data_IF_730213380618
#
_entry.id   IF_730213380618
#
_cell.length_a   1.000
_cell.length_b   1.000
_cell.length_c   1.000
_cell.angle_alpha   90.00
_cell.angle_beta   90.00
_cell.angle_gamma   90.00
#
_symmetry.space_group_name_H-M   'P 1'
#
loop_
_entity.id
_entity.type
_entity.pdbx_description
1 polymer ?
#
# COMPACT_ATOMS: atom_id res chain seq x y z
N UNK A 1 -8.47 -0.81 8.95
CA UNK A 1 -7.81 0.47 8.32
C UNK A 1 -7.61 1.74 8.67
N UNK A 2 -6.82 2.71 8.57
CA UNK A 2 -6.88 4.21 9.41
C UNK A 2 -5.65 5.04 8.51
N UNK A 3 -6.79 6.25 8.72
CA UNK A 3 -6.29 7.23 8.04
C UNK A 3 -5.63 8.53 8.76
N UNK A 4 -4.72 8.90 8.65
CA UNK A 4 -3.98 10.02 9.08
C UNK A 4 -4.13 11.35 8.12
N UNK A 5 -3.37 12.46 8.58
CA UNK A 5 -2.44 13.41 8.44
C UNK A 5 -1.10 13.65 9.21
N UNK A 6 -0.06 13.92 8.35
CA UNK A 6 1.07 14.68 9.05
C UNK A 6 1.57 16.01 8.10
N UNK A 7 2.16 17.01 8.90
CA UNK A 7 2.65 17.89 7.72
C UNK A 7 4.14 18.09 7.65
N UNK A 8 4.17 18.10 6.21
CA UNK A 8 5.61 17.66 5.55
C UNK A 8 5.85 19.48 5.01
N UNK A 9 7.03 19.61 5.33
CA UNK A 9 7.67 21.20 5.11
C UNK A 9 7.75 21.61 3.33
N UNK A 10 7.81 20.57 2.77
CA UNK A 10 7.82 20.87 1.68
C UNK A 10 6.48 21.05 0.67
N UNK A 11 5.33 20.04 1.22
CA UNK A 11 4.04 19.53 0.22
C UNK A 11 2.80 19.92 1.23
N UNK A 12 3.28 20.51 2.61
CA UNK A 12 2.29 20.70 3.57
C UNK A 12 1.91 19.32 4.30
N UNK A 13 0.68 19.53 4.25
CA UNK A 13 -0.69 18.51 4.91
C UNK A 13 -0.77 17.40 3.97
N UNK A 14 0.10 16.35 4.46
CA UNK A 14 0.27 15.02 3.24
C UNK A 14 -0.92 13.67 4.45
N UNK A 15 -1.31 12.94 3.68
CA UNK A 15 -2.11 11.99 3.68
C UNK A 15 -1.21 10.39 4.17
N UNK A 16 -1.91 9.68 4.98
CA UNK A 16 -1.05 8.58 5.41
C UNK A 16 -2.39 7.53 5.48
N UNK A 17 -2.03 6.43 4.84
CA UNK A 17 -3.18 5.29 4.87
C UNK A 17 -2.23 4.35 5.54
N UNK A 18 -2.63 3.47 6.64
CA UNK A 18 -2.21 2.37 6.96
C UNK A 18 -3.24 1.12 7.18
N UNK A 19 -2.72 -0.01 6.78
CA UNK A 19 -3.54 -1.32 6.62
C UNK A 19 -3.04 -2.03 8.19
N UNK A 20 -3.54 -2.29 9.20
CA UNK A 20 -3.43 -2.52 10.21
C UNK A 20 -3.97 -4.26 10.25
N UNK A 21 -3.22 -5.04 10.66
CA UNK A 21 -4.02 -6.50 11.02
C UNK A 21 -4.38 -6.34 13.09
N UNK A 22 -5.43 -7.01 12.44
CA UNK A 22 -6.32 -6.50 13.99
C UNK A 22 -6.23 -7.54 15.23
N UNK A 23 -5.40 -8.85 14.74
CA UNK A 23 -4.90 -9.70 15.16
C UNK A 23 -3.64 -9.68 15.97
N UNK A 24 -2.50 -9.09 15.18
CA UNK A 24 -1.40 -8.87 15.75
C UNK A 24 -1.23 -7.06 15.91
N UNK A 25 -1.58 -6.49 15.85
CA UNK A 25 -1.66 -4.99 15.53
C UNK A 25 -0.84 -4.43 14.86
N UNK A 26 0.18 -5.18 13.94
CA UNK A 26 0.57 -5.01 13.20
C UNK A 26 0.46 -4.23 12.24
N UNK A 27 1.46 -2.86 11.37
CA UNK A 27 1.08 -2.08 9.94
C UNK A 27 1.65 -3.20 8.88
N UNK A 28 0.87 -3.78 8.23
CA UNK A 28 1.08 -4.59 7.06
C UNK A 28 1.12 -4.17 5.95
N UNK A 29 0.77 -2.61 5.82
CA UNK A 29 0.93 -2.09 4.42
C UNK A 29 0.64 -0.19 4.50
N UNK A 30 1.43 0.34 3.93
CA UNK A 30 1.63 1.75 4.35
C UNK A 30 1.75 2.63 3.01
N UNK A 31 0.61 3.85 2.50
CA UNK A 31 0.94 4.47 1.62
C UNK A 31 0.98 6.27 1.83
N UNK A 32 2.36 6.49 1.27
CA UNK A 32 1.99 8.29 1.96
C UNK A 32 1.79 9.21 0.27
N UNK A 33 0.74 10.33 0.69
CA UNK A 33 0.94 10.52 -0.30
C UNK A 33 0.02 12.75 -0.29
N UNK A 34 0.32 12.96 -1.28
CA UNK A 34 -0.01 14.58 -1.30
C UNK A 34 -1.58 14.73 -0.57
N UNK A 35 -2.51 13.59 -1.04
CA UNK A 35 -3.95 13.60 -0.56
C UNK A 35 -4.01 12.52 -0.10
N UNK A 36 -5.09 12.21 0.63
CA UNK A 36 -5.69 11.03 1.86
C UNK A 36 -7.06 10.37 0.59
N UNK A 37 -6.72 10.06 -0.85
CA UNK A 37 -8.02 9.51 -1.40
C UNK A 37 -8.00 8.05 -1.54
N UNK A 38 -8.98 7.87 -2.20
CA UNK A 38 -9.52 6.09 -2.03
C UNK A 38 -8.84 5.51 -2.50
N UNK A 39 -7.79 6.13 -3.97
CA UNK A 39 -6.51 5.21 -4.45
C UNK A 39 -5.62 5.09 -4.06
N UNK A 40 -4.90 6.13 -2.99
CA UNK A 40 -3.49 5.79 -2.11
C UNK A 40 -4.31 4.33 -1.09
N UNK A 41 -5.47 4.46 -0.38
CA UNK A 41 -5.64 3.19 0.26
C UNK A 41 -5.51 2.29 -0.07
N UNK A 42 -6.21 1.93 -1.26
CA UNK A 42 -6.36 1.27 -2.24
C UNK A 42 -4.87 0.13 -2.69
N UNK A 43 -3.50 1.13 -2.79
CA UNK A 43 -2.62 0.64 -2.75
C UNK A 43 -1.65 0.51 -1.62
N UNK A 44 -2.22 0.80 -0.64
CA UNK A 44 -1.69 0.48 0.69
C UNK A 44 -2.28 -1.01 0.87
N UNK A 45 -3.40 -1.26 0.73
CA UNK A 45 -4.39 -2.77 0.75
C UNK A 45 -3.75 -3.45 -0.21
N UNK A 46 -3.50 -3.00 -1.43
CA UNK A 46 -2.63 -4.12 -2.19
C UNK A 46 -0.77 -4.79 -1.84
N UNK A 47 -0.59 -3.33 -1.50
CA UNK A 47 1.28 -3.63 -1.01
C UNK A 47 0.71 -4.31 0.19
N UNK A 48 -0.10 -4.18 1.04
CA UNK A 48 -0.27 -5.59 2.49
C UNK A 48 -0.45 -6.88 1.82
N UNK A 49 -1.58 -7.13 1.05
CA UNK A 49 -2.09 -8.25 0.14
C UNK A 49 -0.45 -9.08 -0.13
N UNK A 50 0.20 -7.97 -1.20
CA UNK A 50 1.49 -8.68 -2.01
C UNK A 50 2.56 -8.91 -0.86
N UNK A 51 2.59 -8.19 0.61
CA UNK A 51 3.75 -8.71 1.38
C UNK A 51 3.15 -10.16 2.00
N UNK A 52 2.38 -10.83 2.63
CA UNK A 52 1.80 -11.64 3.65
C UNK A 52 1.34 -12.40 2.49
N UNK A 53 0.58 -11.96 1.35
CA UNK A 53 0.07 -13.45 0.22
C UNK A 53 1.30 -14.16 -0.77
N UNK A 54 1.91 -12.94 -1.09
CA UNK A 54 2.80 -12.89 -2.55
C UNK A 54 1.44 -12.80 -3.20
N UNK A 55 2.11 -13.63 -4.65
CA UNK A 55 1.24 -13.15 -5.80
C UNK A 55 0.63 -15.03 -6.11
N UNK A 56 -0.45 -15.27 -6.18
CA UNK A 56 -1.08 -16.48 -6.95
C UNK A 56 -1.12 -16.49 -8.42
N UNK A 57 0.76 -16.85 -8.58
CA UNK A 57 1.33 -17.51 -9.96
C UNK A 57 0.85 -19.28 -10.12
N UNK A 58 0.35 -19.50 -11.05
CA UNK A 58 0.17 -20.78 -11.38
C UNK A 58 1.58 -21.57 -11.32
N UNK A 59 1.76 -22.63 -11.01
CA UNK A 59 3.16 -23.17 -10.90
C UNK A 59 3.89 -23.41 -12.52
N UNK A 60 4.97 -22.95 -12.78
CA UNK A 60 5.54 -22.86 -14.15
C UNK A 60 5.01 -21.92 -15.10
N UNK A 61 4.48 -20.74 -14.77
CA UNK A 61 4.37 -19.67 -15.68
C UNK A 61 5.03 -18.38 -15.77
N UNK A 62 5.57 -17.97 -16.93
CA UNK A 62 6.45 -16.99 -17.01
C UNK A 62 5.97 -15.59 -16.14
N UNK A 63 6.27 -14.98 -14.83
CA UNK A 63 6.38 -14.04 -14.29
C UNK A 63 5.89 -13.01 -15.80
N UNK A 64 4.53 -12.26 -16.00
CA UNK A 64 4.68 -10.94 -16.63
C UNK A 64 6.00 -9.84 -16.25
N UNK A 65 6.70 -9.61 -17.35
CA UNK A 65 7.84 -8.65 -17.00
C UNK A 65 7.02 -7.56 -17.79
N UNK A 66 6.31 -6.57 -16.94
CA UNK A 66 6.56 -5.31 -17.40
C UNK A 66 7.46 -4.12 -18.21
N UNK A 67 7.43 -4.25 -19.20
CA UNK A 67 8.54 -3.40 -20.21
C UNK A 67 8.11 -2.45 -20.32
N UNK A 68 8.78 -1.24 -20.37
CA UNK A 68 8.50 -0.42 -20.74
C UNK A 68 9.63 0.08 -21.69
N UNK A 69 9.87 -0.62 -22.89
CA UNK A 69 9.86 -0.05 -24.32
C UNK A 69 9.18 0.91 -25.15
#
# INVERSE_FOLDING_TARGET
MDATSLYCEQDGWIGVMAVIDCCTSEIVGIDVARRGRAVEAQRALESACLKRFGLIYPNGESRPVLRSD
#
